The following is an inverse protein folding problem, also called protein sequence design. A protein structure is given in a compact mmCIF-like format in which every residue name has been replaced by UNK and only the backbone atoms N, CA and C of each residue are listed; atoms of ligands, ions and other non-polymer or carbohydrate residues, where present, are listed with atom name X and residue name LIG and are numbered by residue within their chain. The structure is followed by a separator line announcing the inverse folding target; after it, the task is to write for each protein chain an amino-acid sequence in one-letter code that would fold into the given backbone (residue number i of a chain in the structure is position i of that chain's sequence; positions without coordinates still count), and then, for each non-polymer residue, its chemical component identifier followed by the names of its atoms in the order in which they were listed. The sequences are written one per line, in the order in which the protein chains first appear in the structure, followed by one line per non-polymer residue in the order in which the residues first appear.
data_IF_382515961816
#
_entry.id   IF_382515961816
#
_cell.length_a   1.000
_cell.length_b   1.000
_cell.length_c   1.000
_cell.angle_alpha   90.00
_cell.angle_beta   90.00
_cell.angle_gamma   90.00
#
_symmetry.space_group_name_H-M   'P 1'
#
loop_
_entity.id
_entity.type
_entity.pdbx_description
1 polymer ?
#
# COMPACT_ATOMS: atom_id res chain seq x y z
N UNK A 1 29.75 -40.64 -15.39
CA UNK A 1 28.90 -39.67 -16.34
C UNK A 1 27.92 -39.05 -15.83
N UNK A 2 28.08 -38.00 -15.04
CA UNK A 2 27.59 -37.21 -14.34
C UNK A 2 26.86 -36.16 -15.73
N UNK A 3 25.61 -36.19 -14.69
CA UNK A 3 24.66 -34.72 -15.72
C UNK A 3 24.43 -33.66 -14.92
N UNK A 4 24.90 -32.90 -15.57
CA UNK A 4 24.64 -31.44 -14.87
C UNK A 4 23.56 -30.75 -14.97
N UNK A 5 22.22 -30.22 -13.58
CA UNK A 5 20.96 -29.41 -14.40
C UNK A 5 21.46 -28.82 -15.00
N UNK A 6 20.34 -28.12 -16.25
CA UNK A 6 20.22 -27.53 -16.87
C UNK A 6 19.77 -26.40 -16.33
N UNK A 7 20.77 -25.81 -16.25
CA UNK A 7 20.13 -23.62 -15.32
C UNK A 7 19.90 -23.22 -16.62
N UNK A 8 18.19 -23.18 -16.97
CA UNK A 8 17.60 -22.09 -16.85
C UNK A 8 18.23 -20.11 -17.02
N UNK A 9 18.27 -19.37 -18.27
CA UNK A 9 18.56 -18.30 -17.83
C UNK A 9 17.41 -17.52 -17.90
N UNK A 10 16.65 -16.98 -16.32
CA UNK A 10 15.61 -15.70 -16.73
C UNK A 10 14.88 -15.80 -15.78
N UNK A 11 15.35 -15.96 -14.23
CA UNK A 11 14.32 -15.11 -13.08
C UNK A 11 15.32 -14.68 -12.29
N UNK A 12 16.00 -13.63 -12.70
CA UNK A 12 16.30 -12.90 -11.35
C UNK A 12 14.99 -11.98 -10.93
N UNK A 13 14.54 -12.81 -9.98
CA UNK A 13 13.44 -11.70 -9.21
C UNK A 13 14.41 -11.54 -8.06
N UNK A 14 14.89 -10.21 -8.09
CA UNK A 14 15.45 -9.61 -7.15
C UNK A 14 15.02 -9.97 -6.27
N UNK A 15 15.34 -10.41 -4.84
CA UNK A 15 14.13 -9.97 -3.49
C UNK A 15 14.00 -8.70 -3.39
N UNK A 16 12.85 -8.55 -3.29
CA UNK A 16 12.34 -6.58 -2.96
C UNK A 16 12.68 -6.68 -1.27
N UNK A 17 13.58 -5.87 -1.43
CA UNK A 17 13.82 -5.41 0.16
C UNK A 17 12.35 -5.44 1.42
N UNK A 18 12.42 -6.89 2.38
CA UNK A 18 11.18 -7.02 3.06
C UNK A 18 10.32 -6.66 3.80
N UNK A 19 10.32 -5.60 3.10
CA UNK A 19 8.68 -5.19 3.75
C UNK A 19 8.19 -5.58 3.62
N UNK A 20 7.11 -6.39 4.80
CA UNK A 20 6.32 -7.20 4.87
C UNK A 20 5.00 -6.45 4.68
N UNK A 21 4.89 -7.02 3.47
CA UNK A 21 3.26 -6.45 2.52
C UNK A 21 2.25 -6.15 3.94
N UNK A 22 1.85 -5.22 3.77
CA UNK A 22 0.53 -4.89 4.60
C UNK A 22 -0.45 -5.37 4.33
N UNK A 23 -1.11 -5.98 5.70
CA UNK A 23 -1.94 -7.69 6.13
C UNK A 23 -2.97 -7.22 4.93
N UNK A 24 -3.24 -7.57 3.95
CA UNK A 24 -4.24 -7.35 2.90
C UNK A 24 -5.73 -8.31 3.20
N UNK A 25 -6.83 -7.87 3.45
CA UNK A 25 -7.73 -9.33 2.61
C UNK A 25 -8.80 -8.99 1.42
N UNK A 26 -9.52 -10.32 0.97
CA UNK A 26 -9.84 -10.21 -0.32
C UNK A 26 -10.67 -9.55 0.00
N UNK A 27 -11.88 -8.63 -1.14
CA UNK A 27 -12.92 -7.84 -0.80
C UNK A 27 -14.02 -8.59 -2.22
N UNK A 28 -14.97 -9.23 -2.05
CA UNK A 28 -15.56 -10.37 -3.17
C UNK A 28 -16.07 -8.93 -4.07
N UNK A 29 -16.00 -9.61 -5.76
CA UNK A 29 -16.84 -8.31 -6.84
C UNK A 29 -18.06 -8.35 -6.26
N UNK A 30 -19.07 -7.10 -6.52
CA UNK A 30 -20.34 -7.32 -6.30
C UNK A 30 -20.69 -5.88 -6.25
N UNK A 31 -22.39 -5.66 -6.33
CA UNK A 31 -22.59 -4.49 -6.17
C UNK A 31 -23.03 -4.10 -4.81
N UNK A 32 -22.37 -2.89 -4.53
CA UNK A 32 -23.40 -2.18 -3.03
C UNK A 32 -23.80 -0.61 -3.44
N UNK A 33 -24.22 -0.21 -2.46
CA UNK A 33 -24.69 0.98 -1.93
C UNK A 33 -23.66 2.32 -1.49
N UNK A 34 -23.23 3.24 -2.76
CA UNK A 34 -22.49 4.40 -2.04
C UNK A 34 -23.32 5.60 -1.59
N UNK A 35 -22.78 6.00 -0.90
CA UNK A 35 -23.49 7.73 -0.50
C UNK A 35 -24.02 7.67 1.14
N UNK A 36 -24.74 8.78 0.88
CA UNK A 36 -25.27 8.51 2.43
C UNK A 36 -26.55 10.04 2.00
N UNK A 37 -27.78 9.64 2.35
CA UNK A 37 -28.70 10.64 2.35
C UNK A 37 -29.08 11.30 3.52
N UNK A 38 -28.61 11.28 4.34
CA UNK A 38 -28.20 11.84 6.05
C UNK A 38 -27.11 12.83 5.71
N UNK A 39 -25.94 12.83 5.09
CA UNK A 39 -24.64 13.29 4.42
C UNK A 39 -24.71 14.56 3.89
N UNK A 40 -23.48 15.40 3.70
CA UNK A 40 -23.16 16.50 2.96
C UNK A 40 -23.91 16.37 1.70
N UNK A 41 -23.75 17.06 0.81
CA UNK A 41 -24.48 17.28 -0.55
C UNK A 41 -23.45 16.36 -1.26
N UNK A 42 -22.01 16.58 -1.21
CA UNK A 42 -20.93 15.97 -1.90
C UNK A 42 -21.14 14.22 -1.47
N UNK A 43 -22.16 13.61 -0.53
CA UNK A 43 -22.38 12.30 -0.43
C UNK A 43 -22.93 11.87 -0.65
N UNK A 44 -24.12 12.68 -1.11
CA UNK A 44 -25.55 11.97 -1.90
C UNK A 44 -25.65 11.90 -3.64
N UNK A 45 -26.56 11.16 -4.18
CA UNK A 45 -27.27 10.50 -3.40
C UNK A 45 -26.70 8.88 -3.23
N UNK A 46 -27.40 8.12 -1.91
CA UNK A 46 -27.66 6.96 -2.54
C UNK A 46 -27.08 6.24 -3.98
N UNK A 47 -26.61 5.19 -4.37
CA UNK A 47 -26.93 4.81 -5.72
C UNK A 47 -25.47 3.40 -5.62
N UNK A 48 -26.24 2.81 -6.82
CA UNK A 48 -25.57 1.29 -6.91
C UNK A 48 -24.51 1.47 -7.36
N UNK A 49 -23.14 0.95 -6.90
CA UNK A 49 -21.99 0.57 -7.91
C UNK A 49 -21.13 -0.81 -7.41
N UNK A 50 -20.97 -0.92 -9.00
CA UNK A 50 -20.16 -1.94 -9.20
C UNK A 50 -18.72 -2.03 -8.49
N UNK A 51 -18.35 -3.12 -7.84
CA UNK A 51 -16.94 -3.24 -7.95
C UNK A 51 -16.29 -4.93 -8.01
N UNK A 52 -15.23 -4.87 -8.79
CA UNK A 52 -14.31 -6.63 -8.98
C UNK A 52 -14.11 -6.98 -7.92
N UNK A 53 -13.48 -8.20 -7.90
CA UNK A 53 -12.69 -8.21 -6.58
C UNK A 53 -11.15 -7.72 -6.16
N UNK A 54 -10.92 -7.10 -4.99
CA UNK A 54 -9.48 -6.52 -4.78
C UNK A 54 -9.58 -6.86 -3.29
N UNK A 55 -7.94 -6.70 -2.97
CA UNK A 55 -7.75 -6.50 -1.54
C UNK A 55 -7.32 -5.31 -1.01
N UNK A 56 -7.57 -5.30 0.05
CA UNK A 56 -7.30 -3.96 0.76
C UNK A 56 -6.35 -4.42 2.07
N UNK A 57 -6.15 -3.19 2.62
CA UNK A 57 -4.84 -3.53 3.76
C UNK A 57 -5.82 -3.21 4.49
N UNK A 58 -5.78 -3.96 5.87
CA UNK A 58 -6.16 -3.66 7.24
C UNK A 58 -6.34 -3.19 8.01
N UNK A 59 -5.42 -2.20 8.16
CA UNK A 59 -4.58 -1.08 8.45
C UNK A 59 -3.93 0.32 7.68
N UNK A 60 -3.87 1.34 8.39
CA UNK A 60 -3.16 2.57 7.44
C UNK A 60 -1.83 2.06 7.17
N UNK A 61 -0.81 2.29 6.44
CA UNK A 61 0.63 2.40 6.50
C UNK A 61 1.44 2.66 7.29
N UNK A 62 1.91 1.91 8.09
CA UNK A 62 2.46 2.81 9.30
C UNK A 62 4.43 3.37 9.44
N UNK A 63 4.66 4.07 10.16
CA UNK A 63 5.55 4.28 9.91
C UNK A 63 6.96 3.72 9.48
N UNK A 64 7.11 2.16 9.87
CA UNK A 64 7.64 1.46 10.22
C UNK A 64 8.14 0.71 8.24
N UNK A 65 6.42 0.62 8.06
CA UNK A 65 6.77 0.16 6.55
C UNK A 65 7.05 1.57 5.41
N UNK A 66 6.95 2.80 6.39
CA UNK A 66 7.21 3.91 5.44
C UNK A 66 9.23 4.13 5.37
N UNK A 67 9.19 3.72 6.26
CA UNK A 67 10.44 3.74 6.70
C UNK A 67 11.63 2.70 5.74
N UNK A 68 10.85 1.18 5.38
CA UNK A 68 11.34 0.61 4.54
C UNK A 68 11.41 1.21 2.83
N UNK A 69 10.46 1.92 2.56
CA UNK A 69 10.08 2.25 0.97
C UNK A 69 11.45 3.68 1.08
N UNK A 70 11.37 4.52 2.52
CA UNK A 70 12.31 5.49 2.56
C UNK A 70 13.77 5.24 2.40
N UNK A 71 14.01 4.00 2.61
CA UNK A 71 15.39 3.53 2.97
C UNK A 71 15.47 2.49 1.10
N UNK A 72 14.97 2.38 0.46
CA UNK A 72 14.93 1.31 -0.40
C UNK A 72 14.60 2.54 -1.86
N UNK A 73 14.34 3.36 -1.41
CA UNK A 73 13.99 4.39 -3.00
C UNK A 73 14.97 5.43 -2.67
N UNK A 74 15.21 5.96 -1.00
CA UNK A 74 16.32 7.66 -0.98
C UNK A 74 14.90 8.74 -1.01
N UNK A 75 13.71 8.59 -1.07
CA UNK A 75 13.09 9.22 -0.99
C UNK A 75 12.72 10.33 0.48
N UNK A 76 12.79 11.83 0.16
CA UNK A 76 12.84 12.53 1.49
C UNK A 76 11.62 11.86 2.15
N UNK A 77 12.15 11.83 3.94
CA UNK A 77 10.88 11.67 4.80
C UNK A 77 10.07 12.90 5.28
N UNK A 78 8.95 12.99 5.13
CA UNK A 78 7.58 13.78 5.21
C UNK A 78 7.88 14.72 6.53
N UNK A 79 7.22 15.85 6.09
CA UNK A 79 7.79 17.36 7.11
C UNK A 79 7.41 16.36 8.96
N UNK A 80 6.56 15.36 9.04
CA UNK A 80 6.29 15.12 10.63
C UNK A 80 7.05 14.13 11.25
N UNK A 81 8.32 13.58 10.47
CA UNK A 81 8.88 12.05 10.06
C UNK A 81 9.72 12.31 11.64
N UNK A 82 10.12 13.10 12.11
CA UNK A 82 10.85 13.18 13.54
C UNK A 82 9.82 13.46 14.65
N UNK A 83 8.69 14.20 14.78
CA UNK A 83 7.29 14.43 15.42
C UNK A 83 6.94 13.42 16.59
N UNK A 84 7.31 13.87 17.66
CA UNK A 84 6.94 12.52 18.87
C UNK A 84 5.61 12.34 19.37
N UNK A 85 4.83 13.33 18.67
CA UNK A 85 3.02 13.06 18.48
C UNK A 85 3.11 11.91 17.52
N UNK A 86 3.73 11.68 16.29
CA UNK A 86 3.46 11.08 15.20
C UNK A 86 4.64 10.12 14.78
N UNK A 87 5.76 9.73 15.19
CA UNK A 87 6.82 8.87 14.86
C UNK A 87 6.77 7.95 15.74
N UNK A 88 5.89 7.50 15.98
CA UNK A 88 5.57 6.11 16.46
C UNK A 88 5.95 5.13 15.13
N UNK A 89 6.66 3.89 15.88
CA UNK A 89 6.58 2.95 14.15
C UNK A 89 5.42 2.09 13.83
N UNK A 90 4.63 1.93 14.99
CA UNK A 90 3.35 1.59 14.68
C UNK A 90 1.91 2.02 14.25
N UNK A 91 2.29 3.40 14.81
CA UNK A 91 1.43 4.72 14.17
C UNK A 91 1.44 5.17 12.53
N UNK A 92 0.28 5.50 11.51
CA UNK A 92 0.32 5.81 10.65
C UNK A 92 1.21 6.75 10.33
N UNK A 93 1.94 6.57 8.97
CA UNK A 93 2.67 7.60 8.55
C UNK A 93 1.72 9.33 8.35
N UNK A 94 2.49 10.59 8.99
CA UNK A 94 1.12 11.56 8.22
C UNK A 94 1.89 12.25 7.07
N UNK A 95 1.55 13.65 7.02
CA UNK A 95 1.84 14.59 6.36
C UNK A 95 2.50 14.30 5.00
N UNK A 96 1.93 12.92 4.42
CA UNK A 96 1.89 12.26 2.88
C UNK A 96 1.42 12.91 2.08
N UNK A 97 1.91 13.62 0.90
CA UNK A 97 0.83 14.19 0.16
C UNK A 97 0.26 12.80 -0.97
N UNK A 98 -0.86 13.35 -1.82
CA UNK A 98 -1.33 12.20 -2.77
C UNK A 98 0.19 11.32 -3.78
N UNK A 99 1.07 12.75 -4.56
CA UNK A 99 2.28 11.69 -5.33
C UNK A 99 2.98 11.21 -4.41
N UNK A 100 3.20 11.31 -3.35
CA UNK A 100 3.72 10.32 -2.13
C UNK A 100 3.46 9.38 -2.55
N UNK A 101 1.76 8.85 -1.77
CA UNK A 101 1.28 7.87 -1.52
C UNK A 101 1.35 6.92 -2.90
N UNK A 102 0.86 7.34 -3.77
CA UNK A 102 0.98 6.94 -5.35
C UNK A 102 2.43 6.45 -5.70
N UNK A 103 3.33 7.26 -5.08
CA UNK A 103 4.84 6.30 -5.41
C UNK A 103 4.94 5.29 -4.31
N UNK A 104 4.59 5.30 -3.18
CA UNK A 104 4.73 4.40 -2.10
C UNK A 104 3.86 3.11 -2.81
N UNK A 105 2.79 2.92 -2.97
CA UNK A 105 2.06 1.78 -4.00
C UNK A 105 2.75 1.52 -5.63
N UNK A 106 2.98 2.63 -6.11
CA UNK A 106 3.94 2.03 -7.40
C UNK A 106 5.17 1.30 -6.58
N UNK A 107 6.16 1.65 -5.55
CA UNK A 107 7.09 0.96 -5.56
C UNK A 107 6.54 -0.65 -4.58
N UNK A 108 5.82 -0.84 -3.83
CA UNK A 108 5.02 -1.84 -3.54
C UNK A 108 4.78 -2.89 -4.65
N UNK A 109 4.12 -2.42 -5.37
CA UNK A 109 3.48 -3.52 -6.58
C UNK A 109 4.44 -3.33 -7.56
N UNK A 110 6.19 -3.46 -7.22
CA UNK A 110 6.77 -4.26 -8.34
C UNK A 110 7.30 -5.49 -8.15
#
# INVERSE_FOLDING_TARGET
MRAEPNILPGDTSTPGPAASEPGCIPIPAGYFLMGCETGRDEEKPVHRVWVDAFEMAVTQVRNRDWAVFLAATGHPPPKHWTDPDFNHPDQPVVAVNWFEAVKYCDWLSR
#
